data_IF_633551888908
#
_entry.id   IF_633551888908
#
_cell.length_a   1.000
_cell.length_b   1.000
_cell.length_c   1.000
_cell.angle_alpha   90.00
_cell.angle_beta   90.00
_cell.angle_gamma   90.00
#
_symmetry.space_group_name_H-M   'P 1'
#
loop_
_entity.id
_entity.type
_entity.pdbx_description
1 polymer ?
#
# COMPACT_ATOMS: atom_id res chain seq x y z
N UNK A 1 12.53 18.55 -14.51
CA UNK A 1 11.82 17.81 -14.48
C UNK A 1 12.46 16.77 -14.73
N UNK A 2 12.89 15.53 -14.23
CA UNK A 2 13.94 14.40 -14.43
C UNK A 2 12.63 13.48 -14.00
N UNK A 3 11.43 12.73 -15.19
CA UNK A 3 10.69 11.48 -14.82
C UNK A 3 11.26 10.34 -15.44
N UNK A 4 10.79 9.37 -14.44
CA UNK A 4 10.70 8.04 -14.73
C UNK A 4 9.61 7.34 -14.59
N UNK A 5 8.79 6.98 -15.80
CA UNK A 5 7.89 5.86 -15.81
C UNK A 5 8.64 4.41 -15.93
N UNK A 6 8.35 3.92 -14.68
CA UNK A 6 8.13 2.47 -14.71
C UNK A 6 6.90 1.91 -14.71
N UNK A 7 6.52 0.33 -15.89
CA UNK A 7 5.09 0.28 -15.84
C UNK A 7 5.69 -1.13 -15.85
N UNK A 8 4.36 -2.22 -15.21
CA UNK A 8 4.58 -3.59 -14.93
C UNK A 8 3.28 -4.16 -15.44
N UNK A 9 3.11 -5.42 -15.81
CA UNK A 9 2.00 -5.78 -16.18
C UNK A 9 2.05 -7.61 -16.05
N UNK A 10 0.89 -8.45 -15.98
CA UNK A 10 0.58 -10.13 -16.14
C UNK A 10 1.06 -10.17 -15.22
N UNK A 11 0.77 -9.98 -14.18
CA UNK A 11 1.15 -10.40 -12.58
C UNK A 11 0.17 -11.61 -12.62
N UNK A 12 1.02 -13.04 -12.05
CA UNK A 12 0.54 -14.41 -11.85
C UNK A 12 0.43 -14.54 -10.26
N UNK A 13 0.13 -15.41 -9.55
CA UNK A 13 0.21 -15.82 -8.19
C UNK A 13 1.58 -16.55 -8.27
N UNK A 14 1.94 -15.71 -7.20
CA UNK A 14 3.87 -16.28 -6.29
C UNK A 14 2.72 -17.44 -5.60
N UNK A 15 3.69 -18.87 -6.28
CA UNK A 15 3.25 -20.08 -6.50
C UNK A 15 4.44 -20.53 -5.48
N UNK A 16 5.71 -19.65 -5.03
CA UNK A 16 6.42 -20.26 -4.02
C UNK A 16 7.26 -19.31 -3.50
N UNK A 17 7.73 -19.02 -2.31
CA UNK A 17 8.59 -18.23 -1.65
C UNK A 17 9.76 -19.05 -1.11
N UNK A 18 10.61 -17.87 -1.42
CA UNK A 18 12.26 -18.20 -0.87
C UNK A 18 12.19 -18.00 0.50
N UNK A 19 12.58 -19.21 1.22
CA UNK A 19 13.10 -19.05 2.97
C UNK A 19 14.75 -18.88 3.33
N UNK A 20 15.05 -18.14 4.02
CA UNK A 20 16.52 -18.66 4.42
C UNK A 20 16.06 -19.33 5.86
N UNK A 21 17.09 -20.10 6.06
CA UNK A 21 17.43 -21.31 7.31
C UNK A 21 17.55 -20.52 8.73
N UNK A 22 17.45 -18.89 8.75
CA UNK A 22 16.72 -17.80 9.95
C UNK A 22 15.73 -16.92 9.60
N UNK A 23 14.83 -17.49 8.67
CA UNK A 23 13.33 -17.15 8.39
C UNK A 23 12.74 -18.20 9.74
N UNK A 24 11.92 -16.71 10.81
CA UNK A 24 10.82 -17.65 11.28
C UNK A 24 9.40 -17.87 10.31
N UNK A 25 9.38 -19.23 9.65
CA UNK A 25 8.19 -19.09 8.89
C UNK A 25 6.26 -18.77 9.34
N UNK A 26 6.51 -19.04 10.65
CA UNK A 26 5.50 -18.73 11.33
C UNK A 26 4.71 -17.90 11.48
N UNK A 27 5.71 -17.07 11.91
CA UNK A 27 5.54 -15.11 11.57
C UNK A 27 5.56 -15.05 10.45
N UNK A 28 6.02 -14.89 9.08
CA UNK A 28 5.89 -14.90 7.86
C UNK A 28 4.23 -15.36 7.63
N UNK A 29 4.03 -16.69 7.73
CA UNK A 29 2.76 -16.63 7.54
C UNK A 29 1.62 -16.02 7.71
N UNK A 30 1.94 -15.69 9.25
CA UNK A 30 0.87 -14.97 10.11
C UNK A 30 1.04 -12.93 9.52
N UNK A 31 1.86 -12.95 9.07
CA UNK A 31 2.34 -11.87 8.26
C UNK A 31 1.33 -11.75 7.36
N UNK A 32 1.65 -12.33 6.21
CA UNK A 32 0.88 -12.75 5.15
C UNK A 32 -0.71 -12.83 5.30
N UNK A 33 -0.95 -13.57 5.97
CA UNK A 33 -2.64 -13.68 6.51
C UNK A 33 -3.01 -12.81 6.94
N UNK A 34 -2.79 -11.44 7.59
CA UNK A 34 -2.55 -10.01 7.88
C UNK A 34 -2.86 -9.06 7.42
N UNK A 35 -2.03 -9.34 6.07
CA UNK A 35 -1.92 -8.41 5.22
C UNK A 35 -3.27 -8.63 4.06
N UNK A 36 -3.61 -10.25 3.57
CA UNK A 36 -4.47 -10.30 3.41
C UNK A 36 -5.80 -10.04 3.70
N UNK A 37 -5.69 -10.24 4.98
CA UNK A 37 -7.09 -9.62 5.57
C UNK A 37 -7.09 -8.19 5.94
N UNK A 38 -6.34 -7.26 5.71
CA UNK A 38 -5.91 -5.94 5.63
C UNK A 38 -6.83 -5.18 3.98
N UNK A 39 -6.61 -6.01 3.00
CA UNK A 39 -7.09 -5.72 1.65
C UNK A 39 -8.39 -6.15 1.52
N UNK A 40 -8.23 -7.41 1.66
CA UNK A 40 -10.05 -7.39 1.73
C UNK A 40 -10.92 -6.13 2.40
N UNK A 41 -10.68 -6.13 3.34
CA UNK A 41 -11.07 -4.55 4.11
C UNK A 41 -11.35 -3.63 3.34
N UNK A 42 -9.47 -3.06 3.03
CA UNK A 42 -9.64 -2.01 1.77
C UNK A 42 -10.09 -2.11 0.78
N UNK A 43 -10.55 -3.28 0.01
CA UNK A 43 -11.45 -3.40 -1.44
C UNK A 43 -12.54 -3.35 -1.09
N UNK A 44 -13.24 -3.73 0.23
CA UNK A 44 -14.73 -2.98 0.28
C UNK A 44 -15.26 -1.88 0.99
N UNK A 45 -14.12 -1.24 1.83
CA UNK A 45 -14.54 -0.12 2.82
C UNK A 45 -13.79 1.33 2.14
N UNK A 46 -12.87 0.44 1.07
CA UNK A 46 -11.71 1.64 0.30
C UNK A 46 -10.25 2.10 1.73
N UNK A 47 -9.23 2.34 0.73
CA UNK A 47 -8.25 2.47 1.28
C UNK A 47 -7.86 3.30 2.65
N UNK A 48 -8.95 4.50 3.35
CA UNK A 48 -8.70 4.55 4.71
C UNK A 48 -9.30 3.86 5.39
N UNK A 49 -10.40 2.68 5.55
CA UNK A 49 -10.80 1.58 6.43
C UNK A 49 -9.81 1.58 7.06
N UNK A 50 -8.65 0.78 7.07
CA UNK A 50 -7.76 0.22 8.15
C UNK A 50 -6.21 1.17 7.53
N UNK A 51 -5.74 1.50 8.24
CA UNK A 51 -4.74 2.11 8.18
C UNK A 51 -3.18 1.80 9.49
N UNK A 52 -2.18 1.78 9.39
CA UNK A 52 -1.33 1.71 10.34
C UNK A 52 -1.32 2.94 11.11
N UNK A 53 -0.90 3.07 12.41
CA UNK A 53 -0.92 3.94 13.26
C UNK A 53 0.38 4.88 12.86
N UNK A 54 1.15 4.83 12.33
CA UNK A 54 2.55 5.51 11.62
C UNK A 54 1.80 6.41 10.93
N UNK A 55 0.90 6.32 10.09
CA UNK A 55 -0.19 7.00 9.16
C UNK A 55 -0.67 8.46 9.53
N UNK A 56 -0.23 8.49 10.99
CA UNK A 56 -0.92 10.31 12.06
C UNK A 56 0.35 10.84 12.08
N UNK A 57 1.94 10.19 11.93
CA UNK A 57 2.84 10.76 12.11
C UNK A 57 2.61 11.86 11.27
N UNK A 58 3.67 13.04 12.11
CA UNK A 58 3.66 14.45 10.77
C UNK A 58 4.49 14.05 9.50
N UNK A 59 5.37 13.25 9.39
CA UNK A 59 6.09 12.90 7.88
C UNK A 59 4.54 11.76 6.92
N UNK A 60 3.99 11.56 7.56
CA UNK A 60 3.13 10.82 6.98
C UNK A 60 1.85 11.69 6.01
N UNK A 61 1.95 11.16 4.12
CA UNK A 61 1.57 11.97 3.32
C UNK A 61 0.17 11.11 3.06
N UNK A 62 0.09 9.12 3.49
CA UNK A 62 -0.98 8.56 2.90
C UNK A 62 -2.65 9.57 2.90
N UNK A 63 -3.42 9.91 4.12
CA UNK A 63 -4.34 10.44 4.17
C UNK A 63 -4.19 11.44 2.90
N UNK A 64 -3.36 12.35 3.06
CA UNK A 64 -3.59 13.27 1.66
C UNK A 64 -4.08 13.25 0.32
N UNK A 65 -2.45 11.77 0.15
CA UNK A 65 -2.26 11.45 -1.24
C UNK A 65 -4.00 10.65 -1.33
N UNK A 66 -4.69 9.99 -0.66
CA UNK A 66 -5.85 9.03 -0.55
C UNK A 66 -6.97 9.87 -1.48
N UNK A 67 -6.59 11.50 -1.15
CA UNK A 67 -7.91 12.51 -1.40
C UNK A 67 -7.37 12.43 -3.21
N UNK A 68 -6.37 12.45 -3.74
CA UNK A 68 -5.90 12.22 -4.98
C UNK A 68 -6.71 11.80 -6.32
N UNK A 69 -6.53 11.95 -7.08
CA UNK A 69 -7.02 10.94 -8.27
C UNK A 69 -5.83 10.87 -9.38
N UNK A 70 -5.19 10.04 -9.62
CA UNK A 70 -4.36 9.85 -10.48
C UNK A 70 -2.61 10.66 -9.91
N UNK A 71 -2.57 11.89 -8.99
CA UNK A 71 -1.72 11.99 -8.31
C UNK A 71 -2.07 13.87 -8.16
N UNK A 72 -3.22 14.27 -9.06
CA UNK A 72 -3.87 15.80 -9.11
C UNK A 72 -5.14 15.79 -8.17
N UNK A 73 -5.37 16.75 -7.55
CA UNK A 73 -6.31 17.06 -7.19
C UNK A 73 -7.42 17.57 -7.80
N UNK A 74 -8.53 16.56 -7.30
CA UNK A 74 -9.49 16.69 -8.76
C UNK A 74 -10.46 18.02 -8.53
N UNK A 75 -9.90 18.91 -8.69
CA UNK A 75 -10.04 20.45 -8.37
C UNK A 75 -9.26 21.10 -7.68
N UNK A 76 -8.16 21.93 -8.76
CA UNK A 76 -7.66 22.71 -8.60
C UNK A 76 -6.92 22.99 -7.37
N UNK A 77 -6.54 22.14 -6.41
CA UNK A 77 -5.72 22.29 -4.99
C UNK A 77 -4.03 21.40 -5.43
N UNK A 78 -3.44 22.71 -6.14
CA UNK A 78 -2.45 22.95 -6.46
C UNK A 78 -1.74 22.56 -4.81
N UNK A 79 -0.96 21.27 -4.48
CA UNK A 79 -0.10 21.42 -3.46
C UNK A 79 -0.81 21.28 -2.48
N UNK A 80 -1.05 19.53 -1.92
CA UNK A 80 -0.79 19.59 -0.45
C UNK A 80 0.18 19.95 0.27
N UNK A 81 0.06 21.09 1.18
CA UNK A 81 0.89 22.01 1.74
C UNK A 81 1.64 20.79 2.76
#
# INVERSE_FOLDING_TARGET
MRQIGVSYSGFVDESYTLLSLFDDVEQIEKDNRLQTAIDVVREQFGFLAIQKGTVLTEGSRNIERSKLIGGHSPGGLEGLK
#
